data_IF_437231499936
#
_entry.id   IF_437231499936
#
_cell.length_a   1.000
_cell.length_b   1.000
_cell.length_c   1.000
_cell.angle_alpha   90.00
_cell.angle_beta   90.00
_cell.angle_gamma   90.00
#
_symmetry.space_group_name_H-M   'P 1'
#
loop_
_entity.id
_entity.type
_entity.pdbx_description
1 polymer ?
#
# COMPACT_ATOMS: atom_id res chain seq x y z
N UNK A 1 13.26 -1.03 -12.10
CA UNK A 1 14.08 0.33 -12.47
C UNK A 1 14.50 -0.40 -13.48
N UNK A 2 13.88 0.84 -14.88
CA UNK A 2 14.89 0.17 -15.85
C UNK A 2 16.36 1.04 -16.00
N UNK A 3 17.34 0.57 -16.42
CA UNK A 3 18.48 1.26 -17.06
C UNK A 3 19.08 1.05 -17.94
N UNK A 4 20.13 2.22 -17.97
CA UNK A 4 20.26 2.55 -19.73
C UNK A 4 21.79 2.55 -19.41
N UNK A 5 22.19 2.69 -20.84
CA UNK A 5 23.80 2.43 -21.26
C UNK A 5 24.01 3.61 -21.15
N UNK A 6 25.52 3.64 -21.77
CA UNK A 6 25.89 5.55 -21.94
C UNK A 6 25.54 6.17 -22.78
N UNK A 7 24.47 5.25 -23.72
CA UNK A 7 23.92 6.18 -25.25
C UNK A 7 22.86 6.75 -24.71
N UNK A 8 22.40 6.32 -23.79
CA UNK A 8 20.94 6.63 -23.38
C UNK A 8 19.89 5.46 -23.20
N UNK A 9 20.51 4.65 -24.08
CA UNK A 9 19.63 3.22 -24.34
C UNK A 9 19.40 2.66 -23.46
N UNK A 10 17.86 2.14 -23.65
CA UNK A 10 17.83 0.93 -22.19
C UNK A 10 18.17 0.04 -22.55
N UNK A 11 19.49 -0.51 -21.14
CA UNK A 11 19.53 -1.98 -21.89
C UNK A 11 19.11 -3.28 -21.36
N UNK A 12 19.45 -4.28 -22.05
CA UNK A 12 18.61 -5.48 -21.39
C UNK A 12 18.99 -5.95 -20.00
N UNK A 13 17.63 -5.75 -19.21
CA UNK A 13 18.36 -6.00 -17.90
C UNK A 13 18.66 -7.23 -17.80
N UNK A 14 20.13 -7.41 -17.23
CA UNK A 14 20.98 -8.58 -16.84
C UNK A 14 19.75 -9.26 -15.92
N UNK A 15 19.92 -10.52 -15.70
CA UNK A 15 18.71 -11.85 -15.33
C UNK A 15 18.65 -11.51 -13.72
N UNK A 16 17.80 -10.77 -13.65
CA UNK A 16 17.65 -10.13 -12.07
C UNK A 16 16.05 -10.62 -11.85
N UNK A 17 16.24 -11.46 -11.31
CA UNK A 17 15.15 -12.87 -10.52
C UNK A 17 14.60 -12.24 -9.18
N UNK A 18 13.47 -11.30 -9.23
CA UNK A 18 12.49 -11.04 -8.91
C UNK A 18 11.87 -12.36 -7.83
N UNK A 19 11.70 -12.18 -6.14
CA UNK A 19 11.30 -13.13 -5.75
C UNK A 19 9.33 -12.60 -4.99
N UNK A 20 9.06 -11.57 -5.10
CA UNK A 20 7.77 -11.17 -4.98
C UNK A 20 7.56 -9.31 -5.45
N UNK A 21 5.87 -9.36 -5.56
CA UNK A 21 5.49 -8.17 -6.16
C UNK A 21 5.25 -7.42 -4.38
N UNK A 22 5.72 -6.05 -4.25
CA UNK A 22 5.01 -5.53 -3.15
C UNK A 22 4.57 -4.16 -3.78
N UNK A 23 3.03 -4.35 -3.09
CA UNK A 23 2.35 -3.22 -3.19
C UNK A 23 2.32 -1.90 -1.89
N UNK A 24 2.69 -0.79 -2.45
CA UNK A 24 3.14 0.24 -1.41
C UNK A 24 1.75 0.99 -1.39
N UNK A 25 0.35 1.51 -0.27
CA UNK A 25 -0.47 1.95 -0.35
C UNK A 25 -0.23 3.30 0.50
N UNK A 26 -1.06 4.15 0.54
CA UNK A 26 -1.15 5.11 1.87
C UNK A 26 -2.09 4.36 3.16
N UNK A 27 -3.09 3.56 2.39
CA UNK A 27 -3.55 2.93 3.46
C UNK A 27 -5.09 3.67 3.86
N UNK A 28 -6.13 3.31 4.71
CA UNK A 28 -7.15 4.21 4.90
C UNK A 28 -7.95 3.32 5.97
N UNK A 29 -9.08 3.70 6.89
CA UNK A 29 -9.90 2.80 7.89
C UNK A 29 -10.66 1.87 6.72
N UNK A 30 -10.77 1.56 7.98
CA UNK A 30 -12.27 -0.04 7.36
C UNK A 30 -13.16 -0.03 7.87
N UNK A 31 -13.23 1.21 9.06
CA UNK A 31 -14.70 0.96 9.80
C UNK A 31 -14.51 2.65 10.68
N UNK A 32 -15.88 2.50 11.52
CA UNK A 32 -15.68 4.15 11.84
C UNK A 32 -14.78 3.63 13.18
N UNK A 33 -14.76 2.66 13.85
CA UNK A 33 -13.59 2.50 15.01
C UNK A 33 -12.27 2.59 14.45
N UNK A 34 -11.66 2.40 13.13
CA UNK A 34 -10.20 2.61 12.96
C UNK A 34 -9.95 4.12 12.36
N UNK A 35 -11.02 4.85 12.28
CA UNK A 35 -10.65 6.46 12.07
C UNK A 35 -10.19 7.34 12.87
N UNK A 36 -10.05 7.50 13.88
CA UNK A 36 -9.35 8.05 14.53
C UNK A 36 -7.87 7.32 15.32
N UNK A 37 -7.49 6.30 15.48
CA UNK A 37 -6.58 5.61 15.53
C UNK A 37 -5.43 5.50 14.13
N UNK A 38 -5.83 5.86 12.94
CA UNK A 38 -5.77 6.24 11.56
C UNK A 38 -5.21 7.58 11.80
N UNK A 39 -6.03 8.49 12.20
CA UNK A 39 -5.58 9.73 11.94
C UNK A 39 -4.66 10.09 12.91
N UNK A 40 -4.58 9.58 14.06
CA UNK A 40 -3.89 9.66 14.64
C UNK A 40 -1.92 9.23 14.39
N UNK A 41 -2.42 8.01 13.29
CA UNK A 41 -0.82 7.66 12.58
C UNK A 41 -0.97 8.71 11.66
N UNK A 42 -1.69 9.23 10.81
CA UNK A 42 -1.17 10.27 9.85
C UNK A 42 -0.38 11.16 10.48
N UNK A 43 -0.95 11.84 11.16
CA UNK A 43 -0.93 13.10 11.89
C UNK A 43 0.21 12.87 13.15
N UNK A 44 0.54 11.70 13.17
CA UNK A 44 1.87 11.45 14.33
C UNK A 44 3.49 12.69 13.62
N UNK A 45 3.60 13.56 14.79
CA UNK A 45 4.83 14.66 14.42
C UNK A 45 4.45 15.79 14.37
N UNK A 46 2.88 15.89 13.39
CA UNK A 46 2.61 16.96 12.72
C UNK A 46 1.61 18.05 14.07
N UNK A 47 2.22 19.09 14.37
CA UNK A 47 1.23 20.07 14.77
C UNK A 47 0.08 20.45 14.79
N UNK A 48 -0.66 19.45 14.51
CA UNK A 48 -2.29 19.64 14.06
C UNK A 48 -3.56 19.38 15.60
N UNK A 49 -3.94 20.28 15.87
CA UNK A 49 -4.98 20.67 16.63
C UNK A 49 -6.08 19.29 16.72
N UNK A 50 -6.53 18.71 17.76
CA UNK A 50 -7.10 17.83 18.05
C UNK A 50 -8.22 18.32 17.32
N UNK A 51 -8.77 18.94 17.65
CA UNK A 51 -9.99 19.91 17.16
C UNK A 51 -10.14 19.49 15.46
N UNK A 52 -9.11 19.74 15.06
CA UNK A 52 -9.03 19.53 13.24
C UNK A 52 -8.87 18.17 13.01
N UNK A 53 -8.22 17.60 13.63
CA UNK A 53 -8.57 15.86 13.63
C UNK A 53 -9.93 15.65 13.72
N UNK A 54 -10.74 16.06 14.66
CA UNK A 54 -11.80 15.70 14.70
C UNK A 54 -12.98 16.38 13.68
N UNK A 55 -12.52 17.00 13.03
CA UNK A 55 -13.24 17.59 12.07
C UNK A 55 -13.08 16.89 10.73
N UNK A 56 -11.70 17.01 10.70
CA UNK A 56 -11.50 15.97 9.48
C UNK A 56 -12.58 14.02 9.91
N UNK A 57 -12.26 13.53 11.25
CA UNK A 57 -13.09 12.47 11.16
C UNK A 57 -14.42 12.44 11.05
N UNK A 58 -15.51 13.48 11.59
CA UNK A 58 -16.92 13.52 10.67
C UNK A 58 -16.81 13.45 9.46
N UNK A 59 -15.81 13.55 8.26
CA UNK A 59 -15.96 13.66 6.94
C UNK A 59 -16.03 12.10 6.53
N UNK A 60 -15.08 10.93 7.50
CA UNK A 60 -15.21 9.71 7.32
C UNK A 60 -16.37 9.34 8.07
N UNK A 61 -16.88 9.50 9.32
CA UNK A 61 -17.85 9.11 9.48
C UNK A 61 -19.46 9.88 8.54
N UNK A 62 -19.47 10.46 8.05
CA UNK A 62 -20.31 10.83 6.88
C UNK A 62 -20.39 9.38 5.77
N UNK A 63 -19.31 8.73 5.58
CA UNK A 63 -19.26 7.93 4.77
C UNK A 63 -19.12 6.63 5.58
N UNK A 64 -19.43 6.07 6.81
CA UNK A 64 -19.84 5.06 7.04
C UNK A 64 -18.57 4.64 8.23
N UNK A 65 -17.33 5.40 7.98
CA UNK A 65 -15.70 5.42 8.55
C UNK A 65 -14.97 5.08 8.07
N UNK A 66 -15.41 4.53 6.18
CA UNK A 66 -14.46 3.34 5.18
C UNK A 66 -13.78 4.16 3.92
N UNK A 67 -12.80 4.24 3.70
CA UNK A 67 -12.20 4.56 2.89
C UNK A 67 -11.93 3.92 1.81
N UNK A 68 -12.24 4.43 0.36
CA UNK A 68 -12.48 3.33 -0.59
C UNK A 68 -11.30 3.04 -0.82
N UNK A 69 -9.82 3.45 -0.39
CA UNK A 69 -8.42 3.27 -0.68
C UNK A 69 -8.18 1.94 -0.84
N UNK A 70 -8.55 1.33 0.42
CA UNK A 70 -8.45 0.01 0.38
C UNK A 70 -8.82 -0.76 -0.50
N UNK A 71 -10.26 -0.61 -0.82
CA UNK A 71 -11.04 -1.87 -1.62
C UNK A 71 -10.29 -1.49 -2.62
N UNK A 72 -9.87 -0.01 -3.23
CA UNK A 72 -9.13 0.09 -4.68
C UNK A 72 -7.74 -0.65 -4.82
N UNK A 73 -7.19 -0.70 -3.51
CA UNK A 73 -5.97 -1.78 -3.52
C UNK A 73 -6.14 -2.95 -4.15
N UNK A 74 -7.14 -3.42 -2.91
CA UNK A 74 -7.85 -4.94 -3.18
C UNK A 74 -8.04 -5.28 -4.68
N UNK A 75 -8.73 -4.37 -5.35
CA UNK A 75 -9.08 -4.55 -7.13
C UNK A 75 -7.76 -4.54 -7.41
N UNK A 76 -6.89 -3.69 -7.26
CA UNK A 76 -5.81 -3.41 -8.27
C UNK A 76 -4.68 -5.13 -8.05
N UNK A 77 -4.68 -5.95 -6.83
CA UNK A 77 -4.41 -6.91 -6.45
C UNK A 77 -4.97 -7.93 -6.83
N UNK A 78 -5.98 -7.93 -7.08
CA UNK A 78 -6.90 -8.88 -7.79
C UNK A 78 -6.70 -8.80 -9.43
N UNK A 79 -6.57 -7.66 -9.68
CA UNK A 79 -6.26 -7.61 -11.34
C UNK A 79 -4.75 -8.16 -11.67
N UNK A 80 -3.76 -7.50 -10.86
CA UNK A 80 -2.42 -8.09 -11.16
C UNK A 80 -2.07 -9.31 -10.91
N UNK A 81 -2.85 -10.34 -9.98
CA UNK A 81 -2.43 -11.69 -9.58
C UNK A 81 -3.05 -12.16 -10.72
N UNK A 82 -4.65 -11.72 -11.89
CA UNK A 82 -5.02 -12.78 -12.72
C UNK A 82 -4.37 -12.64 -14.11
N UNK A 83 -3.42 -11.11 -14.28
CA UNK A 83 -2.42 -10.82 -15.36
C UNK A 83 -1.40 -11.70 -15.01
N UNK A 84 -0.78 -11.74 -14.08
CA UNK A 84 0.36 -12.54 -13.91
C UNK A 84 0.44 -13.75 -13.76
N UNK A 85 -1.04 -14.45 -13.45
CA UNK A 85 -1.27 -15.86 -13.77
C UNK A 85 -1.39 -16.32 -15.44
N UNK A 86 -2.10 -15.07 -16.09
CA UNK A 86 -2.24 -15.42 -17.17
C UNK A 86 -0.55 -15.40 -18.28
N UNK A 87 -0.23 -14.27 -18.09
CA UNK A 87 0.65 -13.79 -18.79
C UNK A 87 2.15 -13.12 -18.33
N UNK A 88 2.03 -13.60 -16.96
CA UNK A 88 3.72 -13.15 -16.33
C UNK A 88 4.45 -14.05 -15.63
N UNK A 89 5.47 -13.62 -14.90
CA UNK A 89 5.77 -14.37 -13.68
C UNK A 89 4.86 -15.04 -12.79
N UNK A 90 5.23 -16.37 -12.36
CA UNK A 90 4.35 -16.23 -11.12
C UNK A 90 5.00 -15.81 -9.50
N UNK A 91 4.77 -14.63 -9.48
CA UNK A 91 5.11 -14.22 -8.10
C UNK A 91 3.86 -13.97 -7.09
N UNK A 92 4.50 -14.12 -6.02
CA UNK A 92 3.50 -13.41 -4.72
C UNK A 92 3.17 -11.88 -4.80
N UNK A 93 2.38 -11.86 -4.93
CA UNK A 93 1.42 -10.23 -4.31
C UNK A 93 1.43 -9.94 -2.64
N UNK A 94 2.14 -9.05 -2.73
CA UNK A 94 2.36 -8.68 -1.29
C UNK A 94 1.73 -7.04 -0.78
N UNK A 95 1.18 -6.62 0.00
CA UNK A 95 0.41 -5.20 0.18
C UNK A 95 0.87 -5.09 1.51
N UNK A 96 1.36 -3.60 1.69
CA UNK A 96 1.65 -3.07 2.85
C UNK A 96 1.33 -1.78 2.82
N UNK A 97 1.07 -0.79 3.81
CA UNK A 97 0.07 0.50 3.90
C UNK A 97 1.34 1.29 4.65
N UNK A 98 1.85 2.70 4.50
CA UNK A 98 2.31 3.74 5.32
C UNK A 98 1.26 3.53 6.65
N UNK A 99 0.39 4.04 6.19
CA UNK A 99 -0.52 4.38 7.71
C UNK A 99 -1.52 3.91 8.03
N UNK A 100 -2.12 2.67 7.91
CA UNK A 100 -2.77 1.84 8.21
C UNK A 100 -2.75 0.50 8.20
N UNK A 101 -3.25 -0.92 8.38
CA UNK A 101 -3.41 -2.29 8.15
C UNK A 101 -3.99 -2.46 7.25
N UNK A 102 -2.86 -3.19 6.20
CA UNK A 102 -1.70 -3.74 6.86
C UNK A 102 -0.43 -2.84 6.80
N UNK A 103 0.12 -3.18 7.79
CA UNK A 103 1.37 -1.95 7.61
C UNK A 103 2.49 -2.60 7.06
N UNK A 104 2.95 -1.60 6.66
CA UNK A 104 4.05 -2.06 5.70
C UNK A 104 5.40 -2.72 6.26
N UNK A 105 5.95 -2.24 7.65
CA UNK A 105 6.53 -3.01 8.73
C UNK A 105 6.13 -4.33 9.04
N UNK A 106 5.09 -4.64 8.78
CA UNK A 106 4.47 -5.93 9.03
C UNK A 106 4.63 -6.96 7.84
N UNK A 107 3.98 -6.30 6.79
CA UNK A 107 4.48 -7.16 5.30
C UNK A 107 5.52 -7.25 5.07
N UNK A 108 6.58 -6.53 5.00
CA UNK A 108 8.31 -6.92 4.78
C UNK A 108 8.64 -7.87 5.61
N UNK A 109 8.27 -7.79 7.04
CA UNK A 109 8.43 -8.97 8.32
C UNK A 109 8.11 -10.07 7.30
N UNK A 110 7.12 -10.56 6.85
CA UNK A 110 6.18 -11.32 6.29
C UNK A 110 7.29 -11.82 5.10
N UNK A 111 7.52 -11.22 4.39
CA UNK A 111 8.04 -11.62 3.20
C UNK A 111 9.43 -12.08 3.88
N UNK A 112 9.81 -11.35 4.68
CA UNK A 112 11.31 -11.78 5.20
C UNK A 112 11.52 -13.61 5.47
N UNK A 113 9.96 -13.80 5.93
CA UNK A 113 9.78 -14.77 6.63
C UNK A 113 9.60 -16.29 5.55
N UNK A 114 8.92 -15.62 4.44
CA UNK A 114 8.84 -16.23 3.51
C UNK A 114 9.53 -16.48 2.51
N UNK A 115 10.72 -15.75 2.67
CA UNK A 115 11.76 -16.12 1.92
C UNK A 115 12.05 -14.54 0.63
#
# INVERSE_FOLDING_TARGET
MKSYDESGELCPPAPITYDAILIVSFGGPESREDVIPFLENVLRGRNVPRERMLAVAEHYYHFGGKSPINQHTRELISALEHELEQHGPKLPVFWGNRNWHPMLTDTLRQMKQDG
#
